data_IF_050570884515
#
_entry.id   IF_050570884515
#
_cell.length_a   1.000
_cell.length_b   1.000
_cell.length_c   1.000
_cell.angle_alpha   90.00
_cell.angle_beta   90.00
_cell.angle_gamma   90.00
#
_symmetry.space_group_name_H-M   'P 1'
#
loop_
_entity.id
_entity.type
_entity.pdbx_description
1 polymer ?
#
# COMPACT_ATOMS: atom_id res chain seq x y z
N UNK A 1 -27.54 17.54 -0.98
CA UNK A 1 -27.03 15.95 -1.07
C UNK A 1 -26.00 15.65 -1.18
N UNK A 2 -24.56 15.85 -0.31
CA UNK A 2 -23.63 14.99 -0.46
C UNK A 2 -22.23 15.66 -1.22
N UNK A 3 -21.48 16.43 -0.68
CA UNK A 3 -20.03 16.54 -0.74
C UNK A 3 -19.44 15.27 -0.74
N UNK A 4 -18.77 14.47 -1.49
CA UNK A 4 -17.87 13.80 -0.91
C UNK A 4 -16.92 13.37 -2.05
N UNK A 5 -16.39 14.18 -3.26
CA UNK A 5 -15.38 14.22 -4.31
C UNK A 5 -13.78 14.99 -3.71
N UNK A 6 -13.87 15.49 -2.23
CA UNK A 6 -12.34 16.52 -1.39
C UNK A 6 -11.52 15.39 -1.29
N UNK A 7 -11.69 13.95 -1.31
CA UNK A 7 -10.72 13.49 -0.44
C UNK A 7 -9.98 12.52 -1.78
N UNK A 8 -9.89 12.97 -2.80
CA UNK A 8 -8.93 12.34 -3.89
C UNK A 8 -8.30 13.24 -4.84
N UNK A 9 -7.48 14.23 -3.71
CA UNK A 9 -6.21 14.97 -4.62
C UNK A 9 -5.23 15.02 -4.37
N UNK A 10 -4.43 13.19 -4.47
CA UNK A 10 -3.26 13.23 -4.21
C UNK A 10 -2.91 12.22 -6.06
N UNK A 11 -3.20 13.08 -6.63
CA UNK A 11 -3.18 13.01 -7.86
C UNK A 11 -1.76 12.54 -8.57
N UNK A 12 -0.61 13.27 -7.91
CA UNK A 12 0.22 12.61 -8.28
C UNK A 12 0.62 11.45 -7.64
N UNK A 13 0.68 11.10 -6.37
CA UNK A 13 0.62 9.57 -5.77
C UNK A 13 -0.33 8.93 -6.51
N UNK A 14 -1.16 8.66 -7.28
CA UNK A 14 -1.94 7.62 -7.93
C UNK A 14 -1.50 7.67 -8.92
N UNK A 15 -0.44 8.89 -10.13
CA UNK A 15 0.05 8.46 -11.30
C UNK A 15 1.05 7.60 -11.06
N UNK A 16 1.86 7.73 -9.77
CA UNK A 16 3.04 6.97 -9.57
C UNK A 16 2.72 5.56 -8.55
N UNK A 17 1.61 5.78 -8.63
CA UNK A 17 0.84 4.85 -7.50
C UNK A 17 1.74 2.80 -8.06
N UNK A 18 1.12 2.67 -9.72
CA UNK A 18 1.03 1.53 -10.25
C UNK A 18 2.69 1.11 -10.66
N UNK A 19 3.53 2.17 -10.61
CA UNK A 19 4.35 1.70 -11.10
C UNK A 19 5.07 1.50 -9.56
N UNK A 20 5.24 2.15 -8.07
CA UNK A 20 6.14 2.22 -7.12
C UNK A 20 5.56 0.70 -6.33
N UNK A 21 4.03 0.19 -6.70
CA UNK A 21 3.23 -0.61 -6.29
C UNK A 21 4.43 -1.72 -6.92
N UNK A 22 4.11 -1.75 -8.03
CA UNK A 22 4.89 -2.85 -8.56
C UNK A 22 6.21 -3.48 -7.72
N UNK A 23 7.07 -2.32 -7.33
CA UNK A 23 8.27 -2.46 -6.93
C UNK A 23 8.19 -2.58 -5.34
N UNK A 24 7.44 -2.59 -4.73
CA UNK A 24 6.99 -3.13 -3.59
C UNK A 24 6.22 -3.74 -3.32
N UNK A 25 5.51 -4.77 -4.30
CA UNK A 25 4.68 -5.94 -4.20
C UNK A 25 5.35 -7.32 -3.12
N UNK A 26 6.79 -7.16 -4.19
CA UNK A 26 7.58 -7.94 -3.49
C UNK A 26 8.27 -7.90 -2.21
N UNK A 27 7.72 -6.89 -1.56
CA UNK A 27 7.71 -6.52 0.02
C UNK A 27 6.59 -7.44 1.00
N UNK A 28 5.84 -7.65 0.25
CA UNK A 28 4.69 -8.14 0.67
C UNK A 28 4.92 -9.87 0.93
N UNK A 29 5.52 -10.17 0.01
CA UNK A 29 6.00 -12.17 0.49
C UNK A 29 7.51 -11.96 1.64
N UNK A 30 7.82 -10.76 1.64
CA UNK A 30 9.47 -11.04 2.55
C UNK A 30 8.84 -10.90 3.99
N UNK A 31 9.66 -11.37 4.78
CA UNK A 31 9.03 -11.33 6.32
C UNK A 31 10.05 -10.13 6.80
N UNK A 32 9.14 -9.41 7.18
CA UNK A 32 10.39 -8.11 8.41
C UNK A 32 10.37 -8.55 9.26
N UNK A 33 11.94 -7.36 9.51
CA UNK A 33 12.26 -7.74 10.87
C UNK A 33 11.51 -8.12 12.07
N UNK A 34 11.67 -9.21 12.73
CA UNK A 34 11.04 -9.56 13.99
C UNK A 34 10.22 -8.07 14.97
N UNK A 35 9.08 -8.62 14.59
CA UNK A 35 8.19 -6.95 15.38
C UNK A 35 7.37 -6.13 14.30
N UNK A 36 7.91 -5.84 13.05
CA UNK A 36 7.37 -4.75 12.46
C UNK A 36 6.63 -5.54 11.60
N UNK A 37 5.48 -4.68 11.23
CA UNK A 37 4.96 -4.53 9.77
C UNK A 37 5.15 -4.32 8.72
N UNK A 38 4.47 -5.50 8.17
CA UNK A 38 4.89 -5.36 6.34
C UNK A 38 5.39 -3.97 5.16
N UNK A 39 3.90 -3.15 6.30
CA UNK A 39 3.89 -2.18 5.79
C UNK A 39 5.31 -1.02 5.94
N UNK A 40 6.04 -1.03 6.92
CA UNK A 40 7.47 -0.76 7.67
C UNK A 40 8.51 -1.04 6.10
N UNK A 41 8.23 -2.39 5.94
CA UNK A 41 9.28 -3.02 4.30
C UNK A 41 8.79 -1.60 3.45
N UNK A 42 7.36 -1.75 3.28
CA UNK A 42 6.82 -0.88 2.03
C UNK A 42 7.25 0.44 1.83
N UNK A 43 6.98 0.84 3.05
CA UNK A 43 7.79 2.61 3.39
C UNK A 43 8.88 2.40 3.41
N UNK A 44 9.95 1.55 3.53
CA UNK A 44 11.67 1.84 3.73
C UNK A 44 11.72 1.83 2.33
N UNK A 45 11.60 0.79 1.53
CA UNK A 45 11.70 1.06 -0.18
C UNK A 45 11.10 1.60 -0.61
N UNK A 46 9.75 2.56 -0.60
CA UNK A 46 9.22 3.72 -1.07
C UNK A 46 10.26 4.85 -1.01
N UNK A 47 10.77 4.97 0.57
CA UNK A 47 11.37 6.24 0.63
C UNK A 47 12.80 5.88 0.08
N UNK A 48 13.29 4.95 0.02
CA UNK A 48 14.32 4.93 -0.80
C UNK A 48 14.55 4.84 -2.44
N UNK A 49 13.14 4.66 -3.14
CA UNK A 49 12.87 4.69 -3.86
C UNK A 49 12.94 6.53 -4.68
N UNK A 50 11.86 7.15 -4.22
CA UNK A 50 10.98 7.78 -3.84
C UNK A 50 11.38 9.08 -2.49
N UNK A 51 12.63 9.83 -2.71
CA UNK A 51 13.04 10.65 -1.40
C UNK A 51 12.33 12.12 -1.25
N UNK A 52 11.75 11.97 -2.49
CA UNK A 52 11.46 13.32 -3.03
C UNK A 52 9.71 13.27 -1.95
N UNK A 53 9.03 12.33 -2.00
CA UNK A 53 8.04 12.39 -1.31
C UNK A 53 7.72 12.37 0.29
N UNK A 54 6.95 13.18 0.55
CA UNK A 54 6.58 13.40 2.19
C UNK A 54 6.46 12.31 2.99
N UNK A 55 6.42 11.95 4.45
CA UNK A 55 6.45 11.14 5.39
C UNK A 55 4.99 10.64 5.06
N UNK A 56 4.12 11.67 4.88
CA UNK A 56 2.77 11.78 4.81
C UNK A 56 2.32 10.92 3.74
N UNK A 57 2.82 11.12 2.88
CA UNK A 57 2.86 10.38 1.48
C UNK A 57 3.07 8.79 1.20
N UNK A 58 4.29 8.99 2.15
CA UNK A 58 5.13 7.43 2.23
C UNK A 58 4.10 6.68 3.12
N UNK A 59 3.23 7.28 4.41
CA UNK A 59 2.56 6.19 4.76
C UNK A 59 0.98 6.18 4.10
N UNK A 60 0.38 6.90 3.35
CA UNK A 60 -0.48 6.29 2.59
C UNK A 60 -0.55 5.16 2.04
N UNK A 61 0.64 5.40 1.19
CA UNK A 61 1.12 5.11 0.40
C UNK A 61 1.27 3.30 0.61
N UNK A 62 2.07 3.27 1.97
CA UNK A 62 2.14 1.88 2.67
C UNK A 62 0.89 1.36 3.07
N UNK A 63 0.07 1.90 3.22
CA UNK A 63 -1.41 1.97 3.64
C UNK A 63 -2.45 1.35 2.28
N UNK A 64 -2.12 2.31 1.61
CA UNK A 64 -2.82 2.15 0.34
C UNK A 64 -2.26 0.42 -0.66
N UNK A 65 -1.00 0.07 -0.63
CA UNK A 65 -1.05 -0.76 -0.89
C UNK A 65 -0.85 -2.05 -0.18
N UNK A 66 -0.76 -2.37 1.00
CA UNK A 66 -1.30 -3.29 2.11
C UNK A 66 -2.49 -3.73 1.62
N UNK A 67 -3.68 -2.63 1.81
CA UNK A 67 -4.89 -2.86 0.52
C UNK A 67 -5.15 -3.29 0.11
N UNK A 68 -4.56 -3.08 -1.59
CA UNK A 68 -4.51 -3.39 -2.94
C UNK A 68 -4.13 -4.92 -2.75
N UNK A 69 -2.85 -5.59 -2.11
CA UNK A 69 -2.33 -6.35 -1.79
C UNK A 69 -3.33 -7.63 -1.39
N UNK A 70 -4.23 -7.16 -0.24
CA UNK A 70 -5.02 -7.95 0.61
C UNK A 70 -6.56 -8.21 -0.31
N UNK A 71 -6.35 -6.96 -1.04
CA UNK A 71 -7.87 -7.22 -1.96
C UNK A 71 -7.44 -8.25 -3.47
N UNK A 72 -6.24 -8.16 -3.31
CA UNK A 72 -5.86 -8.50 -4.94
C UNK A 72 -6.00 -10.55 -4.45
N UNK A 73 -5.05 -10.69 -2.70
CA UNK A 73 -4.92 -12.13 -2.14
C UNK A 73 -6.62 -12.81 -2.13
N UNK A 74 -7.48 -11.54 -1.95
CA UNK A 74 -8.82 -12.46 -1.71
C UNK A 74 -9.98 -12.04 -2.49
N UNK A 75 -9.52 -11.89 -3.73
CA UNK A 75 -10.16 -11.98 -5.39
C UNK A 75 -8.95 -13.02 -6.05
N UNK A 76 -7.99 -13.39 -5.73
CA UNK A 76 -7.64 -14.40 -6.21
C UNK A 76 -7.39 -16.04 -5.69
N UNK A 77 -8.43 -16.22 -4.77
CA UNK A 77 -8.86 -17.55 -4.59
C UNK A 77 -8.84 -17.85 -2.79
N UNK A 78 -9.12 -16.91 -1.82
CA UNK A 78 -9.57 -17.79 -0.65
C UNK A 78 -11.00 -17.12 -0.49
N UNK A 79 -12.21 -17.87 -0.95
CA UNK A 79 -13.06 -17.20 -0.30
C UNK A 79 -13.03 -18.42 1.18
N UNK A 80 -12.08 -17.75 2.43
CA UNK A 80 -11.65 -18.68 3.40
C UNK A 80 -13.28 -17.83 3.92
N UNK A 81 -14.39 -18.57 4.22
CA UNK A 81 -15.64 -18.32 5.07
C UNK A 81 -14.82 -17.25 6.58
N UNK A 82 -14.88 -16.12 7.11
CA UNK A 82 -15.09 -15.72 8.43
C UNK A 82 -15.71 -17.11 8.99
N UNK A 83 -14.80 -17.88 10.17
CA UNK A 83 -15.31 -18.48 11.13
C UNK A 83 -15.75 -18.06 12.12
N UNK A 84 -17.23 -18.48 12.43
CA UNK A 84 -17.91 -17.62 13.41
C UNK A 84 -17.29 -17.06 14.99
#
# INVERSE_FOLDING_TARGET
MNHHDDRRKNHKLRALFDEAYRRVETCFAARPPQGLPVEWLVFRTTRTAYPQLSTLDLFQFAMASSRVHRSRQSASGLAGKPAC
#
